data_IF_334256254161
#
_entry.id   IF_334256254161
#
_cell.length_a   1.000
_cell.length_b   1.000
_cell.length_c   1.000
_cell.angle_alpha   90.00
_cell.angle_beta   90.00
_cell.angle_gamma   90.00
#
_symmetry.space_group_name_H-M   'P 1'
#
loop_
_entity.id
_entity.type
_entity.pdbx_description
1 polymer ?
#
# COMPACT_ATOMS: atom_id res chain seq x y z
N UNK A 1 -5.87 -25.13 8.85
CA UNK A 1 -4.19 -25.12 10.22
C UNK A 1 -4.14 -26.89 9.46
N UNK A 2 -3.06 -27.17 8.89
CA UNK A 2 -2.40 -28.53 9.01
C UNK A 2 -1.34 -28.50 10.23
N UNK A 3 -1.30 -29.63 10.84
CA UNK A 3 -0.49 -30.25 12.02
C UNK A 3 -0.41 -31.85 11.52
N UNK A 4 0.65 -32.16 12.63
CA UNK A 4 1.11 -33.55 12.58
C UNK A 4 -0.08 -35.02 13.03
N UNK A 5 -0.04 -35.65 12.22
CA UNK A 5 -1.12 -36.60 12.41
C UNK A 5 -1.40 -37.25 14.03
N UNK A 6 -2.39 -36.62 14.80
CA UNK A 6 -2.80 -37.46 15.57
C UNK A 6 -1.86 -36.63 16.82
N UNK A 7 -1.91 -35.42 16.78
CA UNK A 7 -0.60 -34.82 17.58
C UNK A 7 -1.66 -33.43 18.85
N UNK A 8 -2.72 -33.02 17.98
CA UNK A 8 -3.65 -32.63 18.92
C UNK A 8 -4.83 -32.85 19.25
N UNK A 9 -4.85 -32.31 20.80
CA UNK A 9 -6.38 -32.75 21.98
C UNK A 9 -7.00 -31.87 21.02
N UNK A 10 -6.69 -30.57 21.17
CA UNK A 10 -7.58 -29.33 20.37
C UNK A 10 -6.97 -28.06 19.87
N UNK A 11 -8.02 -27.53 18.61
CA UNK A 11 -7.28 -26.32 18.07
C UNK A 11 -8.31 -25.22 18.03
N UNK A 12 -7.74 -24.03 19.10
CA UNK A 12 -9.00 -22.69 18.85
C UNK A 12 -8.87 -22.15 17.92
N UNK A 13 -9.20 -20.87 17.38
CA UNK A 13 -9.13 -19.57 16.73
C UNK A 13 -9.73 -18.96 17.64
N UNK A 14 -9.10 -17.72 18.03
CA UNK A 14 -9.04 -16.73 18.76
C UNK A 14 -9.20 -15.62 17.54
N UNK A 15 -10.41 -14.93 17.46
CA UNK A 15 -10.16 -13.73 16.93
C UNK A 15 -11.14 -12.37 17.39
N UNK A 16 -10.42 -11.23 16.73
CA UNK A 16 -11.05 -9.94 17.03
C UNK A 16 -11.65 -8.98 15.53
N UNK A 17 -12.38 -7.97 15.81
CA UNK A 17 -12.44 -6.45 14.71
C UNK A 17 -10.99 -5.97 14.92
N UNK A 18 -10.54 -5.87 13.97
CA UNK A 18 -8.84 -4.89 13.83
C UNK A 18 -9.40 -4.14 14.34
N UNK A 19 -10.27 -2.61 14.35
CA UNK A 19 -10.52 -1.35 14.82
C UNK A 19 -11.23 -1.36 15.99
N UNK A 20 -11.52 -2.46 16.59
CA UNK A 20 -12.07 -1.96 18.10
C UNK A 20 -10.97 -1.18 19.09
N UNK A 21 -11.33 -0.01 19.46
CA UNK A 21 -10.22 0.28 19.98
C UNK A 21 -10.10 -0.58 21.59
N UNK A 22 -8.53 -0.39 22.00
CA UNK A 22 -8.03 -1.17 22.83
C UNK A 22 -8.42 -1.11 24.10
N UNK A 23 -9.39 0.11 24.71
CA UNK A 23 -9.63 0.06 25.86
C UNK A 23 -11.10 -0.16 26.27
N UNK A 24 -11.98 -0.59 25.02
CA UNK A 24 -12.70 -2.11 25.30
C UNK A 24 -12.07 -3.87 25.48
N UNK A 25 -12.72 -3.81 26.34
CA UNK A 25 -11.65 -5.08 27.21
C UNK A 25 -13.14 -6.41 26.79
N UNK A 26 -12.64 -7.63 26.47
CA UNK A 26 -13.28 -8.39 26.14
C UNK A 26 -14.03 -8.76 24.91
N UNK A 27 -13.77 -8.10 24.08
CA UNK A 27 -14.01 -8.41 22.60
C UNK A 27 -13.93 -9.65 21.79
N UNK A 28 -12.89 -10.30 21.95
CA UNK A 28 -12.01 -11.15 21.71
C UNK A 28 -12.80 -12.77 21.45
N UNK A 29 -13.36 -13.51 20.66
CA UNK A 29 -13.68 -14.48 20.40
C UNK A 29 -13.06 -15.37 20.38
N UNK A 30 -13.87 -16.73 20.22
CA UNK A 30 -13.18 -17.92 20.33
C UNK A 30 -13.69 -18.90 19.73
N UNK A 31 -13.46 -20.25 18.90
CA UNK A 31 -14.14 -21.06 18.54
C UNK A 31 -13.37 -22.23 18.17
N UNK A 32 -13.53 -23.48 18.50
CA UNK A 32 -13.12 -24.77 17.94
C UNK A 32 -12.69 -25.28 16.85
N UNK A 33 -11.56 -25.58 16.14
CA UNK A 33 -11.44 -25.72 14.65
C UNK A 33 -12.01 -27.34 14.45
N UNK A 34 -12.33 -27.60 13.39
CA UNK A 34 -12.88 -28.81 13.22
C UNK A 34 -11.99 -29.75 12.81
N UNK A 35 -11.63 -31.04 13.18
CA UNK A 35 -10.45 -32.11 12.36
C UNK A 35 -11.74 -32.13 10.52
N UNK A 36 -10.88 -31.68 9.73
CA UNK A 36 -11.68 -31.86 8.41
C UNK A 36 -10.87 -33.13 7.57
N UNK A 37 -9.75 -33.19 7.06
CA UNK A 37 -9.24 -34.31 6.75
C UNK A 37 -8.00 -34.99 7.32
N UNK A 38 -7.36 -35.98 6.93
CA UNK A 38 -6.57 -36.58 7.46
C UNK A 38 -5.24 -37.40 6.04
N UNK A 39 -4.51 -37.06 6.49
CA UNK A 39 -3.53 -37.47 5.71
C UNK A 39 -2.69 -38.69 6.24
N UNK A 40 -1.55 -39.33 5.04
CA UNK A 40 -0.89 -40.26 5.85
C UNK A 40 0.31 -39.94 6.71
N UNK A 41 0.45 -38.55 7.22
CA UNK A 41 1.23 -37.85 7.84
C UNK A 41 0.83 -36.83 8.62
N UNK A 42 -0.40 -35.82 7.93
CA UNK A 42 -0.98 -34.71 8.89
C UNK A 42 -2.28 -34.65 8.89
N UNK A 43 -2.93 -34.31 9.83
CA UNK A 43 -4.55 -33.77 10.22
C UNK A 43 -4.27 -32.44 10.05
N UNK A 44 -5.78 -31.69 9.17
CA UNK A 44 -6.19 -30.65 8.67
C UNK A 44 -7.61 -30.51 9.17
N UNK A 45 -7.32 -29.18 10.27
CA UNK A 45 -8.47 -29.05 10.85
C UNK A 45 -8.83 -26.97 10.27
N UNK A 46 -10.37 -26.81 10.18
CA UNK A 46 -10.62 -25.49 9.48
C UNK A 46 -11.60 -25.30 10.65
N UNK A 47 -12.68 -24.24 10.31
CA UNK A 47 -13.67 -23.62 10.86
C UNK A 47 -14.48 -22.56 10.01
N UNK A 48 -15.03 -22.34 9.63
CA UNK A 48 -16.06 -21.72 9.13
C UNK A 48 -16.48 -20.10 9.97
N UNK A 49 -16.34 -19.18 9.73
CA UNK A 49 -16.70 -17.73 10.61
C UNK A 49 -17.78 -17.38 9.42
N UNK A 50 -19.01 -16.90 10.19
CA UNK A 50 -19.50 -16.26 9.42
C UNK A 50 -19.81 -14.67 10.41
N UNK A 51 -19.17 -13.70 9.88
CA UNK A 51 -18.91 -12.58 10.13
C UNK A 51 -19.18 -10.99 9.35
N UNK A 52 -19.41 -10.33 10.49
CA UNK A 52 -19.82 -9.03 9.62
C UNK A 52 -18.75 -7.84 9.63
N UNK A 53 -17.58 -8.47 10.40
CA UNK A 53 -16.38 -7.74 9.79
C UNK A 53 -15.57 -6.89 9.23
N UNK A 54 -15.66 -5.71 9.23
CA UNK A 54 -14.61 -5.03 8.14
C UNK A 54 -13.23 -5.87 8.11
N UNK A 55 -12.30 -5.97 9.36
CA UNK A 55 -11.22 -6.63 8.96
C UNK A 55 -11.23 -7.54 10.29
N UNK A 56 -10.41 -8.54 10.15
CA UNK A 56 -10.52 -9.77 11.42
C UNK A 56 -8.98 -9.60 11.55
N UNK A 57 -8.48 -9.65 12.74
CA UNK A 57 -7.10 -10.18 13.78
C UNK A 57 -7.60 -11.63 14.47
N UNK A 58 -6.42 -12.41 14.08
CA UNK A 58 -6.55 -13.33 14.53
C UNK A 58 -5.25 -14.48 14.88
N UNK A 59 -5.69 -15.60 15.83
CA UNK A 59 -4.20 -16.28 16.27
C UNK A 59 -5.32 -17.74 16.78
N UNK A 60 -3.67 -18.91 16.13
CA UNK A 60 -4.03 -19.92 16.98
C UNK A 60 -3.77 -20.43 18.63
N UNK A 61 -4.62 -21.25 18.92
CA UNK A 61 -4.27 -21.70 20.17
C UNK A 61 -4.31 -23.48 19.97
N UNK A 62 -3.04 -24.19 20.36
CA UNK A 62 -3.09 -25.35 20.13
C UNK A 62 -2.82 -26.04 21.37
N UNK A 63 -3.92 -27.30 21.66
CA UNK A 63 -3.58 -28.11 22.45
C UNK A 63 -3.23 -29.50 22.59
N UNK A 64 -1.95 -29.93 22.69
CA UNK A 64 -1.28 -31.05 22.69
C UNK A 64 -1.86 -32.31 23.03
N UNK A 65 -1.80 -33.75 22.69
CA UNK A 65 -2.54 -35.16 23.03
C UNK A 65 -1.87 -34.69 24.84
N UNK A 66 -0.72 -34.41 25.63
CA UNK A 66 -0.49 -34.07 27.05
C UNK A 66 -0.99 -32.87 27.32
N UNK A 67 -1.82 -31.95 27.06
CA UNK A 67 -1.85 -31.11 27.36
C UNK A 67 -1.93 -29.47 27.44
N UNK A 68 -0.73 -29.93 27.28
CA UNK A 68 0.51 -28.60 26.85
C UNK A 68 -0.41 -27.37 25.76
N UNK A 69 -0.20 -25.95 25.93
CA UNK A 69 -0.52 -25.17 24.71
C UNK A 69 0.55 -24.54 24.39
N UNK A 70 0.27 -24.15 23.39
CA UNK A 70 0.76 -23.44 22.19
C UNK A 70 0.17 -22.26 21.75
N UNK A 71 0.57 -21.12 21.14
CA UNK A 71 -0.26 -19.79 20.57
C UNK A 71 0.69 -19.74 19.25
N UNK A 72 -0.06 -19.23 18.31
CA UNK A 72 0.41 -19.47 17.25
C UNK A 72 0.20 -18.19 16.06
N UNK A 73 0.76 -16.82 16.02
CA UNK A 73 0.62 -15.84 15.61
C UNK A 73 1.19 -15.40 14.68
N UNK A 74 1.34 -13.90 13.99
CA UNK A 74 2.03 -13.55 12.86
C UNK A 74 3.76 -13.25 12.42
N UNK A 75 4.10 -13.92 13.90
CA UNK A 75 5.62 -13.90 13.75
C UNK A 75 6.40 -15.35 14.38
N UNK A 76 5.54 -15.99 15.37
CA UNK A 76 6.00 -17.07 16.34
C UNK A 76 5.21 -17.93 16.36
N UNK A 77 5.93 -18.98 17.57
CA UNK A 77 4.99 -19.65 18.34
C UNK A 77 5.07 -19.34 19.97
N UNK A 78 4.16 -19.22 20.72
CA UNK A 78 3.93 -18.66 22.49
C UNK A 78 3.66 -19.48 23.30
N UNK A 79 4.56 -20.02 24.65
CA UNK A 79 3.94 -20.21 25.55
C UNK A 79 2.61 -19.51 26.48
N UNK A 80 3.11 -18.13 25.98
CA UNK A 80 2.03 -17.64 26.43
C UNK A 80 0.80 -16.71 25.36
N UNK A 81 -0.07 -16.56 25.77
CA UNK A 81 -1.37 -16.29 24.44
C UNK A 81 -0.95 -14.79 24.63
N UNK A 82 -1.18 -14.49 23.30
CA UNK A 82 -0.62 -13.54 22.62
C UNK A 82 -1.90 -12.44 22.95
N UNK A 83 -1.55 -11.95 23.57
CA UNK A 83 -2.24 -10.29 23.72
C UNK A 83 -1.75 -8.88 22.93
N UNK A 84 -0.77 -9.07 22.74
CA UNK A 84 0.12 -7.79 21.44
C UNK A 84 -0.69 -8.22 20.60
N UNK A 85 -1.48 -7.41 19.87
CA UNK A 85 -2.10 -7.22 18.61
C UNK A 85 -1.49 -7.31 17.13
N UNK A 86 -0.24 -6.50 17.47
CA UNK A 86 0.92 -6.69 16.29
C UNK A 86 1.10 -8.05 16.09
N UNK A 87 1.56 -8.73 16.73
CA UNK A 87 1.35 -10.26 16.62
C UNK A 87 0.27 -11.08 16.38
N UNK A 88 -0.92 -10.82 16.01
CA UNK A 88 -1.97 -11.47 15.40
C UNK A 88 -1.60 -11.76 14.11
N UNK A 89 -2.30 -12.63 13.14
CA UNK A 89 -2.05 -12.69 11.77
C UNK A 89 -3.53 -11.77 11.62
N UNK A 90 -3.19 -10.80 10.56
CA UNK A 90 -4.51 -9.88 9.96
C UNK A 90 -4.92 -10.83 8.61
N UNK A 91 -6.62 -11.45 8.62
CA UNK A 91 -7.36 -11.33 6.93
C UNK A 91 -7.44 -10.08 6.30
N UNK A 92 -6.99 -10.23 5.19
CA UNK A 92 -7.24 -8.98 4.49
C UNK A 92 -8.73 -8.53 4.49
N UNK A 93 -9.11 -6.95 4.25
CA UNK A 93 -9.53 -6.28 4.13
C UNK A 93 -10.25 -6.61 3.00
N UNK A 94 -11.86 -6.03 2.90
CA UNK A 94 -12.80 -6.48 1.63
C UNK A 94 -13.56 -8.08 1.93
N UNK A 95 -13.82 -8.35 3.66
CA UNK A 95 -14.95 -9.45 3.69
C UNK A 95 -16.03 -9.77 3.43
N UNK A 96 -16.68 -8.39 2.92
CA UNK A 96 -18.17 -8.50 2.18
C UNK A 96 -18.17 -8.34 1.00
N UNK A 97 -18.88 -8.90 0.83
CA UNK A 97 -19.27 -9.58 -1.01
C UNK A 97 -19.50 -8.51 -2.21
N UNK A 98 -19.90 -7.14 -1.11
CA UNK A 98 -19.55 -5.96 -2.28
C UNK A 98 -18.20 -5.44 -2.38
N UNK A 99 -17.43 -5.78 -1.73
CA UNK A 99 -16.02 -5.26 -1.63
C UNK A 99 -15.07 -6.07 -2.00
N UNK A 100 -15.94 -7.36 -2.66
CA UNK A 100 -14.31 -8.37 -3.38
C UNK A 100 -14.37 -8.15 -4.68
N UNK A 101 -13.26 -7.79 -5.09
CA UNK A 101 -12.48 -7.29 -6.47
C UNK A 101 -12.64 -8.94 -7.18
N UNK A 102 -13.28 -8.61 -8.16
CA UNK A 102 -12.55 -10.16 -9.51
C UNK A 102 -11.30 -9.50 -10.00
N UNK A 103 -10.12 -10.00 -9.66
CA UNK A 103 -8.76 -10.25 -9.97
C UNK A 103 -8.97 -9.88 -11.51
N UNK A 104 -8.46 -9.29 -12.25
CA UNK A 104 -8.63 -9.57 -14.08
C UNK A 104 -7.98 -10.78 -14.28
N UNK A 105 -8.51 -11.40 -15.15
CA UNK A 105 -7.73 -12.57 -15.64
C UNK A 105 -5.92 -12.18 -15.99
N UNK A 106 -5.92 -11.30 -16.55
CA UNK A 106 -4.64 -10.72 -17.49
C UNK A 106 -3.48 -10.60 -15.79
N UNK A 107 -3.93 -9.96 -14.51
CA UNK A 107 -3.17 -9.84 -13.81
C UNK A 107 -3.16 -10.80 -12.73
N UNK A 108 -3.54 -12.08 -12.87
CA UNK A 108 -2.72 -13.25 -12.69
C UNK A 108 -1.85 -13.64 -13.04
N UNK A 109 -0.82 -14.30 -12.39
CA UNK A 109 0.60 -14.67 -12.42
C UNK A 109 1.23 -13.77 -12.73
N UNK A 110 1.22 -12.34 -13.31
CA UNK A 110 2.10 -11.52 -13.25
C UNK A 110 3.44 -11.09 -12.60
N UNK A 111 4.69 -10.62 -13.07
CA UNK A 111 5.69 -9.91 -12.53
C UNK A 111 5.66 -8.83 -12.78
N UNK A 112 5.21 -7.58 -11.75
CA UNK A 112 5.42 -6.56 -11.88
C UNK A 112 6.32 -5.35 -11.59
N UNK A 113 7.13 -4.86 -11.83
CA UNK A 113 8.21 -3.84 -12.07
C UNK A 113 7.85 -2.48 -11.64
N UNK A 114 8.15 -2.03 -10.20
CA UNK A 114 7.72 -0.50 -10.17
C UNK A 114 8.98 0.00 -10.34
N UNK A 115 9.13 1.07 -11.38
CA UNK A 115 9.87 2.15 -11.71
C UNK A 115 9.56 3.43 -10.98
N UNK A 116 10.25 4.46 -10.67
CA UNK A 116 11.04 5.26 -10.30
C UNK A 116 11.35 6.30 -11.03
N UNK A 117 10.66 7.02 -11.57
CA UNK A 117 11.01 7.50 -13.23
C UNK A 117 12.66 8.71 -13.22
N UNK A 118 12.07 9.41 -11.95
CA UNK A 118 13.07 10.33 -11.82
C UNK A 118 14.93 9.20 -11.27
N UNK A 119 14.66 7.88 -11.16
CA UNK A 119 15.64 6.97 -10.47
C UNK A 119 16.27 6.14 -11.69
N UNK A 120 15.42 6.00 -12.93
CA UNK A 120 15.60 4.42 -13.51
C UNK A 120 16.25 4.99 -14.76
N UNK A 121 16.29 5.89 -16.15
CA UNK A 121 17.43 5.87 -16.87
C UNK A 121 16.92 7.38 -17.09
N UNK A 122 18.22 8.22 -17.77
CA UNK A 122 18.26 9.66 -18.72
C UNK A 122 18.56 9.40 -19.87
N UNK A 123 17.37 10.52 -20.58
CA UNK A 123 17.70 10.08 -21.79
C UNK A 123 18.92 10.78 -22.28
N UNK A 124 18.93 12.26 -21.27
CA UNK A 124 19.93 13.13 -21.58
C UNK A 124 20.97 12.75 -21.00
N UNK A 125 22.02 13.23 -21.42
CA UNK A 125 23.61 13.29 -21.19
C UNK A 125 23.33 13.50 -19.37
N UNK A 126 23.82 13.16 -18.42
CA UNK A 126 23.91 13.55 -17.12
C UNK A 126 24.99 12.88 -16.40
N UNK A 127 25.88 13.97 -15.19
CA UNK A 127 26.40 13.59 -14.24
C UNK A 127 26.14 12.12 -13.40
N UNK A 128 26.76 11.20 -14.24
CA UNK A 128 26.64 9.60 -13.63
C UNK A 128 27.15 9.23 -12.06
N UNK A 129 28.17 10.63 -11.86
CA UNK A 129 29.02 10.64 -10.39
C UNK A 129 27.70 10.23 -8.97
N UNK A 130 26.65 10.86 -9.64
CA UNK A 130 25.29 10.68 -8.76
C UNK A 130 24.72 9.62 -8.37
N UNK A 131 24.45 8.83 -9.93
CA UNK A 131 24.11 7.23 -9.70
C UNK A 131 24.67 6.18 -8.59
N UNK A 132 25.85 6.47 -8.47
CA UNK A 132 26.97 5.47 -7.44
C UNK A 132 26.93 6.19 -6.05
N UNK A 133 26.17 7.28 -5.57
CA UNK A 133 25.65 7.71 -4.54
C UNK A 133 25.52 7.01 -3.42
N UNK A 134 26.31 6.91 -2.25
CA UNK A 134 25.50 6.17 -1.00
C UNK A 134 25.37 7.05 0.26
N UNK A 135 24.48 7.18 0.61
CA UNK A 135 23.22 6.50 1.05
C UNK A 135 22.83 7.49 -0.37
N UNK A 136 21.62 6.85 -1.04
CA UNK A 136 20.26 7.85 -1.94
C UNK A 136 19.21 8.13 -0.89
N UNK A 137 19.23 9.60 -1.20
CA UNK A 137 17.99 9.98 -0.11
C UNK A 137 16.64 10.62 -0.80
N UNK A 138 15.05 10.87 0.16
CA UNK A 138 14.28 11.30 -1.04
C UNK A 138 14.28 12.35 -2.15
N UNK A 139 15.74 13.29 -1.55
CA UNK A 139 15.81 14.58 -2.18
C UNK A 139 16.37 14.44 -3.33
N UNK A 140 17.15 12.94 -3.65
CA UNK A 140 17.78 13.10 -4.55
C UNK A 140 17.16 12.81 -6.22
N UNK A 141 17.46 13.68 -6.92
CA UNK A 141 16.98 13.76 -8.49
C UNK A 141 18.05 12.93 -9.53
N UNK A 142 17.92 11.91 -9.95
CA UNK A 142 18.88 11.14 -11.15
C UNK A 142 18.78 11.56 -12.07
N UNK A 143 17.86 12.55 -12.52
CA UNK A 143 17.08 12.82 -14.08
C UNK A 143 16.82 12.09 -14.99
N UNK A 144 16.26 10.82 -14.33
CA UNK A 144 15.52 9.47 -15.24
C UNK A 144 14.24 10.44 -16.16
N UNK A 145 13.47 9.73 -16.91
CA UNK A 145 12.67 10.53 -17.91
C UNK A 145 12.05 9.32 -18.41
N UNK A 146 10.94 10.01 -19.09
CA UNK A 146 9.81 8.33 -20.25
C UNK A 146 10.96 8.36 -21.19
N UNK A 147 11.59 8.69 -22.12
CA UNK A 147 12.86 8.37 -22.89
C UNK A 147 13.43 7.35 -21.95
N UNK A 148 14.43 7.70 -21.52
CA UNK A 148 15.07 6.68 -20.95
C UNK A 148 14.74 5.45 -20.55
N UNK A 149 13.33 5.27 -20.13
CA UNK A 149 12.40 4.41 -19.67
C UNK A 149 11.92 3.22 -21.06
N UNK A 150 11.94 4.35 -22.24
CA UNK A 150 11.61 3.88 -23.42
C UNK A 150 12.41 2.90 -24.47
N UNK A 151 13.88 3.42 -24.02
CA UNK A 151 14.61 3.18 -24.11
C UNK A 151 15.16 1.78 -23.84
N UNK A 152 15.00 1.44 -22.48
CA UNK A 152 15.26 -0.12 -21.69
C UNK A 152 13.86 -0.60 -22.11
N UNK A 153 13.18 -0.78 -22.41
CA UNK A 153 11.89 -1.75 -22.49
C UNK A 153 12.17 -3.15 -22.77
N UNK A 154 13.45 -3.23 -23.54
CA UNK A 154 13.97 -4.80 -23.85
C UNK A 154 14.54 -5.40 -22.86
N UNK A 155 15.76 -4.48 -22.24
CA UNK A 155 16.05 -4.91 -20.80
C UNK A 155 14.99 -5.45 -20.34
N UNK A 156 13.79 -4.85 -20.05
CA UNK A 156 12.70 -4.98 -18.88
C UNK A 156 12.30 -6.41 -19.44
N UNK A 157 11.82 -6.60 -20.68
CA UNK A 157 10.82 -7.29 -21.23
C UNK A 157 12.05 -8.86 -20.78
N UNK A 158 13.05 -8.60 -20.83
CA UNK A 158 13.97 -9.89 -21.21
C UNK A 158 14.50 -9.99 -20.12
N UNK A 159 14.23 -9.39 -18.24
CA UNK A 159 13.78 -9.82 -17.25
C UNK A 159 12.24 -10.37 -16.66
N UNK A 160 11.64 -10.61 -17.52
CA UNK A 160 10.62 -11.52 -17.47
C UNK A 160 9.15 -10.52 -16.96
N UNK A 161 9.62 -9.12 -17.25
CA UNK A 161 8.17 -8.44 -16.42
C UNK A 161 6.79 -8.39 -17.57
N UNK A 162 6.08 -8.62 -17.01
CA UNK A 162 4.70 -8.49 -17.47
C UNK A 162 3.93 -7.30 -17.42
N UNK A 163 4.13 -6.10 -16.14
CA UNK A 163 3.59 -5.28 -16.57
C UNK A 163 4.86 -4.00 -15.54
N UNK A 164 4.96 -2.86 -15.93
CA UNK A 164 5.47 -1.79 -15.64
C UNK A 164 4.79 -0.81 -14.71
N UNK A 165 4.91 -0.96 -13.30
CA UNK A 165 4.46 0.17 -12.48
C UNK A 165 4.96 1.57 -12.27
N UNK A 166 4.87 2.57 -12.72
CA UNK A 166 5.12 4.16 -12.31
C UNK A 166 4.67 4.51 -11.40
N UNK A 167 5.60 5.07 -10.54
CA UNK A 167 4.95 5.97 -9.55
C UNK A 167 4.75 7.38 -10.37
N UNK A 168 4.25 8.19 -9.80
CA UNK A 168 3.83 9.61 -10.19
C UNK A 168 4.17 9.80 -10.93
N UNK A 169 3.81 10.42 -12.39
CA UNK A 169 4.62 10.90 -13.31
C UNK A 169 3.93 13.01 -13.24
N UNK A 170 2.77 13.17 -12.86
CA UNK A 170 2.23 14.57 -12.87
C UNK A 170 3.11 15.75 -12.16
N UNK A 171 2.71 16.71 -12.69
CA UNK A 171 3.21 17.83 -12.55
C UNK A 171 3.53 18.27 -10.69
N UNK A 172 4.54 18.53 -10.23
CA UNK A 172 4.93 18.74 -8.74
C UNK A 172 6.19 18.91 -8.80
N UNK A 173 6.38 19.73 -7.14
CA UNK A 173 8.07 20.26 -7.04
C UNK A 173 8.85 19.20 -6.10
N UNK A 174 8.57 18.04 -6.31
CA UNK A 174 9.43 17.40 -5.74
C UNK A 174 9.85 16.12 -6.61
N UNK A 175 11.07 15.45 -7.09
CA UNK A 175 11.30 14.48 -7.81
C UNK A 175 10.38 13.12 -7.79
N UNK A 176 10.00 12.53 -6.60
CA UNK A 176 8.94 11.65 -6.16
C UNK A 176 7.79 12.05 -6.54
N UNK A 177 7.02 13.46 -7.10
CA UNK A 177 5.94 13.77 -7.19
C UNK A 177 4.50 13.19 -6.89
N UNK A 178 4.96 12.97 -5.50
CA UNK A 178 3.44 12.51 -4.50
C UNK A 178 2.69 13.68 -4.16
N UNK A 179 3.57 14.86 -4.47
CA UNK A 179 2.37 15.87 -3.73
C UNK A 179 2.18 16.56 -5.21
N UNK A 180 1.21 15.88 -5.89
CA UNK A 180 0.88 16.61 -6.95
C UNK A 180 0.23 17.98 -6.81
N UNK A 181 0.58 18.99 -7.66
CA UNK A 181 -0.32 20.17 -8.34
C UNK A 181 -0.87 20.01 -9.42
N UNK A 182 -0.74 19.39 -10.57
CA UNK A 182 -1.79 19.56 -11.62
C UNK A 182 -1.76 17.94 -12.19
N UNK A 183 -2.90 16.93 -12.49
CA UNK A 183 -3.46 15.98 -12.66
C UNK A 183 -3.50 15.94 -14.30
N UNK A 184 -3.47 17.10 -14.88
CA UNK A 184 -3.72 17.49 -16.16
C UNK A 184 -2.23 17.55 -17.12
N UNK A 185 -1.18 17.49 -16.70
CA UNK A 185 -0.19 17.65 -17.21
C UNK A 185 1.03 16.83 -16.42
N UNK A 186 1.41 16.22 -17.87
CA UNK A 186 2.87 15.12 -17.39
C UNK A 186 4.28 16.31 -16.65
N UNK A 187 5.10 16.02 -15.59
CA UNK A 187 5.92 16.59 -14.99
C UNK A 187 6.76 17.01 -16.21
N UNK A 188 7.18 18.40 -16.66
CA UNK A 188 8.56 18.87 -18.16
C UNK A 188 9.48 17.77 -17.60
N UNK A 189 10.01 18.02 -16.24
CA UNK A 189 11.13 16.88 -15.88
C UNK A 189 10.90 15.40 -16.46
N UNK A 190 10.21 14.77 -16.25
CA UNK A 190 9.92 13.34 -17.05
C UNK A 190 9.23 13.53 -18.41
N UNK A 191 8.63 14.77 -19.72
CA UNK A 191 8.41 14.58 -20.66
C UNK A 191 7.42 14.91 -21.67
N UNK A 192 6.77 14.67 -21.97
CA UNK A 192 5.38 14.95 -22.88
C UNK A 192 4.56 13.83 -22.79
N UNK A 193 3.44 14.27 -23.05
CA UNK A 193 2.12 13.15 -23.13
C UNK A 193 2.31 12.18 -24.68
N UNK A 194 2.80 12.71 -25.78
CA UNK A 194 3.58 12.19 -26.97
C UNK A 194 4.71 10.99 -26.11
N UNK A 195 5.67 11.28 -25.33
CA UNK A 195 6.33 10.28 -25.04
C UNK A 195 5.69 9.32 -24.46
N UNK A 196 4.52 9.29 -23.22
CA UNK A 196 3.65 8.53 -22.25
C UNK A 196 3.28 7.81 -23.27
N UNK A 197 2.88 8.33 -24.47
CA UNK A 197 1.84 7.59 -24.99
C UNK A 197 3.21 6.31 -26.27
N UNK A 198 3.96 6.87 -26.35
CA UNK A 198 4.92 5.85 -27.52
C UNK A 198 5.38 4.79 -26.32
N UNK A 199 5.64 5.48 -25.08
CA UNK A 199 5.33 4.62 -24.03
C UNK A 199 4.67 3.08 -23.65
N UNK A 200 3.41 3.82 -23.62
CA UNK A 200 2.46 2.59 -23.50
C UNK A 200 2.39 1.69 -24.07
N UNK A 201 2.26 2.11 -25.64
CA UNK A 201 2.52 1.91 -27.24
C UNK A 201 3.61 1.09 -26.94
N UNK A 202 4.75 1.10 -27.20
CA UNK A 202 5.86 0.11 -27.37
C UNK A 202 5.98 -0.63 -25.87
N UNK A 203 5.70 -0.77 -24.85
CA UNK A 203 5.37 -1.44 -23.94
C UNK A 203 4.50 -2.55 -23.96
N UNK A 204 3.14 -2.28 -25.38
CA UNK A 204 2.15 -3.21 -25.55
C UNK A 204 2.90 -4.22 -26.21
N UNK A 205 3.23 -3.53 -27.74
CA UNK A 205 4.07 -4.42 -28.70
C UNK A 205 4.87 -5.34 -27.88
N UNK A 206 5.48 -4.97 -26.73
CA UNK A 206 6.27 -6.06 -26.13
C UNK A 206 5.04 -7.43 -25.29
N UNK A 207 4.04 -6.87 -25.17
CA UNK A 207 3.30 -7.47 -24.21
C UNK A 207 2.77 -7.55 -23.06
N UNK A 208 3.43 -5.91 -22.42
CA UNK A 208 3.66 -5.85 -21.06
C UNK A 208 3.11 -5.00 -20.97
N UNK A 209 2.44 -4.45 -19.76
CA UNK A 209 0.87 -3.44 -19.36
C UNK A 209 1.55 -2.33 -18.58
N UNK A 210 0.75 -1.32 -18.70
CA UNK A 210 1.54 -0.02 -18.05
C UNK A 210 0.17 0.03 -17.18
N UNK A 211 0.63 0.59 -15.57
CA UNK A 211 0.35 1.14 -14.63
C UNK A 211 0.99 1.84 -13.73
N UNK A 212 0.12 3.11 -14.08
CA UNK A 212 0.10 4.49 -13.43
C UNK A 212 -0.21 4.82 -11.84
N UNK A 213 1.06 5.38 -11.10
CA UNK A 213 0.37 5.27 -10.08
C UNK A 213 -0.24 7.24 -9.75
N UNK A 214 -1.69 6.99 -9.02
CA UNK A 214 -2.92 8.15 -8.81
C UNK A 214 -2.62 8.35 -7.75
N UNK A 215 -2.47 10.30 -7.24
CA UNK A 215 -2.42 10.20 -6.13
C UNK A 215 -3.67 11.45 -5.82
N UNK A 216 -4.95 10.41 -5.00
CA UNK A 216 -5.94 10.66 -4.88
C UNK A 216 -6.46 10.65 -3.24
N UNK A 217 -5.50 10.55 -2.48
CA UNK A 217 -5.34 10.91 -1.23
C UNK A 217 -4.90 12.13 -0.51
N UNK A 218 -4.48 13.16 -1.38
CA UNK A 218 -4.21 14.32 -0.51
C UNK A 218 -3.32 14.98 -2.18
N UNK A 219 -3.10 15.96 -2.17
CA UNK A 219 -2.38 16.83 -3.43
C UNK A 219 -1.04 18.10 -2.50
N UNK A 220 -0.57 18.41 -3.65
CA UNK A 220 0.20 19.28 -3.26
C UNK A 220 -0.27 20.53 -2.86
N UNK A 221 0.66 21.25 -1.48
CA UNK A 221 -0.11 22.62 -1.52
C UNK A 221 -0.78 23.79 -2.56
N UNK A 222 0.19 23.54 -3.40
CA UNK A 222 -0.01 24.46 -4.58
C UNK A 222 -0.63 24.17 -5.72
N UNK A 223 -1.29 23.01 -5.12
CA UNK A 223 -2.78 22.49 -5.88
C UNK A 223 -3.82 23.71 -6.10
N UNK A 224 -4.62 23.76 -7.26
CA UNK A 224 -4.95 24.91 -7.38
C UNK A 224 -6.49 25.22 -6.24
N UNK A 225 -7.04 24.10 -5.90
CA UNK A 225 -7.94 23.84 -4.66
C UNK A 225 -7.79 24.64 -3.38
N UNK A 226 -6.41 24.08 -3.14
CA UNK A 226 -5.83 24.08 -1.73
C UNK A 226 -5.13 25.67 -2.12
N UNK A 227 -4.63 25.96 -2.64
CA UNK A 227 -4.03 27.00 -2.93
C UNK A 227 -5.01 28.23 -3.15
N UNK A 228 -6.27 27.74 -4.01
CA UNK A 228 -7.51 29.36 -3.84
C UNK A 228 -7.48 29.52 -1.69
N UNK A 229 -7.67 28.21 -0.97
CA UNK A 229 -8.09 27.86 0.58
C UNK A 229 -6.85 28.96 0.98
N UNK A 230 -5.67 28.79 0.49
CA UNK A 230 -4.54 29.63 1.28
C UNK A 230 -4.82 30.92 0.76
N UNK A 231 -4.95 31.44 -0.03
CA UNK A 231 -5.64 32.75 -0.03
C UNK A 231 -7.24 33.26 0.36
N UNK A 232 -7.81 32.29 0.32
CA UNK A 232 -9.57 32.85 0.27
C UNK A 232 -9.76 32.44 2.07
N UNK A 233 -8.96 31.72 2.76
CA UNK A 233 -9.50 31.24 4.04
C UNK A 233 -10.76 30.66 3.96
N UNK A 234 -11.79 30.75 5.13
CA UNK A 234 -13.67 30.05 4.81
C UNK A 234 -14.23 30.36 3.75
N UNK A 235 -13.56 31.46 2.49
CA UNK A 235 -14.86 32.00 1.69
C UNK A 235 -14.41 31.32 0.45
N UNK A 236 -13.21 30.29 0.44
CA UNK A 236 -12.74 29.35 -1.01
C UNK A 236 -14.03 28.15 -1.05
N UNK A 237 -14.38 28.28 -2.22
CA UNK A 237 -15.23 27.11 -2.82
C UNK A 237 -14.56 25.71 -2.62
N UNK A 238 -13.71 25.55 -2.20
CA UNK A 238 -12.86 24.32 -2.09
C UNK A 238 -12.47 23.95 -0.93
N UNK A 239 -13.05 24.59 0.02
CA UNK A 239 -13.09 24.48 1.65
C UNK A 239 -13.32 22.79 2.23
N UNK A 240 -14.69 22.73 1.46
CA UNK A 240 -14.79 21.24 1.58
C UNK A 240 -14.45 20.27 1.07
N UNK A 241 -13.49 20.76 -0.28
CA UNK A 241 -12.43 19.32 -0.44
C UNK A 241 -11.14 18.85 0.21
N UNK A 242 -10.89 19.84 1.26
CA UNK A 242 -10.12 18.76 2.06
C UNK A 242 -10.63 19.02 3.76
N UNK A 243 -9.85 18.07 4.50
CA UNK A 243 -10.07 18.09 6.06
C UNK A 243 -9.66 18.92 6.77
N UNK A 244 -10.23 20.04 7.05
CA UNK A 244 -9.66 21.30 7.93
C UNK A 244 -10.35 21.70 9.29
N UNK A 245 -9.90 21.23 10.15
CA UNK A 245 -10.12 21.49 11.75
C UNK A 245 -10.94 23.30 12.34
N UNK A 246 -9.87 24.38 11.59
CA UNK A 246 -10.24 25.59 11.81
C UNK A 246 -9.48 26.43 11.11
N UNK A 247 -10.01 28.12 10.60
CA UNK A 247 -8.82 28.76 9.95
C UNK A 247 -8.70 29.79 11.00
N UNK A 248 -7.31 30.91 10.53
CA UNK A 248 -6.76 30.54 9.66
C UNK A 248 -5.89 29.25 9.29
N UNK A 249 -5.79 28.87 8.41
CA UNK A 249 -4.60 27.81 8.07
C UNK A 249 -3.47 28.05 8.81
N UNK A 250 -3.11 26.93 9.71
CA UNK A 250 -1.37 26.48 10.49
C UNK A 250 -0.77 25.72 9.92
N UNK A 251 0.59 25.77 9.82
CA UNK A 251 1.73 24.74 9.43
C UNK A 251 2.75 25.14 9.74
N UNK A 252 2.60 25.68 10.91
CA UNK A 252 4.29 26.12 11.55
C UNK A 252 5.28 25.03 11.96
N UNK A 253 6.59 25.29 11.87
CA UNK A 253 7.77 24.15 12.34
C UNK A 253 7.57 23.61 13.16
N UNK A 254 7.41 22.16 13.57
CA UNK A 254 7.31 22.16 15.70
C UNK A 254 5.68 21.98 15.78
N UNK A 255 4.89 21.97 15.12
CA UNK A 255 3.56 22.09 15.20
C UNK A 255 2.59 21.02 14.28
N UNK A 256 1.58 20.56 15.02
CA UNK A 256 0.76 19.77 13.46
C UNK A 256 -0.28 20.59 12.95
N UNK A 257 -0.39 20.71 12.19
CA UNK A 257 -0.96 21.30 10.92
C UNK A 257 -2.46 21.40 11.68
N UNK A 258 -3.56 22.37 11.44
CA UNK A 258 -4.89 22.01 11.76
C UNK A 258 -5.95 22.01 10.68
N UNK A 259 -4.96 21.26 10.07
CA UNK A 259 -5.60 20.53 8.55
C UNK A 259 -5.11 18.83 8.03
N UNK A 260 -5.91 17.79 8.21
CA UNK A 260 -5.46 16.52 7.53
C UNK A 260 -4.59 16.17 6.58
N UNK A 261 -3.63 15.81 7.14
CA UNK A 261 -2.65 15.64 5.98
C UNK A 261 -1.88 14.27 5.52
N UNK A 262 -0.95 14.20 4.77
CA UNK A 262 -0.55 12.82 5.02
C UNK A 262 1.13 12.67 5.79
N UNK A 263 0.72 11.68 6.60
CA UNK A 263 2.06 11.17 7.45
C UNK A 263 2.62 12.50 8.65
N UNK A 264 0.94 13.44 8.57
CA UNK A 264 1.64 14.44 9.30
C UNK A 264 2.18 15.92 8.69
N UNK A 265 2.32 15.62 7.29
CA UNK A 265 3.06 16.71 6.46
C UNK A 265 2.35 17.53 5.97
N UNK A 266 2.38 18.63 6.24
CA UNK A 266 1.44 19.79 5.83
C UNK A 266 1.57 20.15 3.96
N UNK A 267 2.53 19.85 3.60
CA UNK A 267 2.89 19.53 2.20
C UNK A 267 1.96 18.97 1.16
N UNK A 268 1.47 17.88 2.32
CA UNK A 268 0.66 17.03 1.06
C UNK A 268 -0.96 17.18 1.74
N UNK A 269 -1.71 17.77 2.00
CA UNK A 269 -2.74 17.71 2.45
C UNK A 269 -4.43 17.55 1.84
N UNK A 270 -4.54 16.25 3.15
CA UNK A 270 -5.65 15.41 2.41
C UNK A 270 -6.97 15.57 1.62
N UNK A 271 -7.56 15.29 1.07
CA UNK A 271 -8.69 15.34 0.44
C UNK A 271 -9.60 14.44 1.43
N UNK A 272 -11.07 15.28 1.14
CA UNK A 272 -12.18 14.57 1.74
C UNK A 272 -12.88 13.37 0.78
#
# INVERSE_FOLDING_TARGET
>A
VQVKKDDMKEIILHYEDKYIPMELKDTRKTIPMKKAATSQFHDYYEVQLQMHLVCLRYFFEFTDMQGEKVYYGNYEFSKECITNRDRMFDCPQNLREEEMFEVPEWAANKVVYQIFPARFAASQPVDRSQWYKAPITSADNLHGDLRGIIEHLDYIRELGIDVLYMTPIFKSNSCHKYDTIDYYHIDPSFGTKQELRELVQKAHERGMKVVMDAVFNHTGREFFAFADILEKGEKSKYRDWYFIDDFPLRNEPGQLPNFKCFAYYGGMPKLN
#
